data_IF_499990249037
#
_entry.id   IF_499990249037
#
_cell.length_a   1.000
_cell.length_b   1.000
_cell.length_c   1.000
_cell.angle_alpha   90.00
_cell.angle_beta   90.00
_cell.angle_gamma   90.00
#
_symmetry.space_group_name_H-M   'P 1'
#
loop_
_entity.id
_entity.type
_entity.pdbx_description
1 polymer ?
#
# COMPACT_ATOMS: atom_id res chain seq x y z
N UNK A 1 -5.39 11.91 40.71
CA UNK A 1 -5.78 10.68 39.61
C UNK A 1 -4.32 10.74 39.06
N UNK A 2 -3.69 9.37 39.55
CA UNK A 2 -2.24 9.19 38.98
C UNK A 2 -2.56 8.70 37.56
N UNK A 3 -1.48 9.43 36.75
CA UNK A 3 -1.15 9.25 35.45
C UNK A 3 0.37 8.15 35.30
N UNK A 4 -0.33 6.92 34.95
CA UNK A 4 0.51 5.77 34.48
C UNK A 4 1.56 5.97 32.96
N UNK A 5 2.52 6.79 33.72
CA UNK A 5 3.76 6.43 32.81
C UNK A 5 4.16 5.39 32.51
N UNK A 6 3.74 4.60 31.15
CA UNK A 6 4.54 3.49 30.71
C UNK A 6 6.10 3.19 30.59
N UNK A 7 7.16 3.00 31.84
CA UNK A 7 8.88 3.00 31.37
C UNK A 7 8.92 2.20 29.77
N UNK A 8 9.58 3.17 29.13
CA UNK A 8 10.28 3.09 27.71
C UNK A 8 11.18 1.77 28.09
N UNK A 9 10.82 0.81 26.97
CA UNK A 9 11.27 -0.48 26.83
C UNK A 9 13.12 -0.04 27.00
N UNK A 10 14.00 -0.13 27.46
CA UNK A 10 15.66 0.24 26.83
C UNK A 10 16.09 -0.84 25.66
N UNK A 11 15.97 -0.27 25.21
CA UNK A 11 16.61 -0.84 23.54
C UNK A 11 17.63 -1.33 23.65
N UNK A 12 17.73 -2.60 23.73
CA UNK A 12 19.38 -3.42 23.35
C UNK A 12 20.29 -2.72 23.30
N UNK A 13 21.68 -2.28 23.40
CA UNK A 13 22.66 -2.00 22.79
C UNK A 13 22.82 -2.75 21.36
N UNK A 14 23.11 -2.65 20.27
CA UNK A 14 23.66 -3.26 19.41
C UNK A 14 24.89 -3.62 19.42
N UNK A 15 25.29 -4.99 19.21
CA UNK A 15 26.45 -5.27 19.42
C UNK A 15 27.46 -4.98 18.02
N UNK A 16 28.78 -4.49 18.34
CA UNK A 16 29.80 -4.26 17.19
C UNK A 16 29.53 -4.41 15.89
N UNK A 17 29.52 -6.22 15.96
CA UNK A 17 29.08 -6.72 14.70
C UNK A 17 27.70 -6.48 13.80
N UNK A 18 26.80 -6.10 14.57
CA UNK A 18 25.69 -5.97 13.89
C UNK A 18 25.85 -4.35 13.91
N UNK A 19 26.34 -3.66 14.01
CA UNK A 19 26.90 -1.97 13.22
C UNK A 19 27.63 -2.24 12.95
N UNK A 20 28.32 -2.93 12.50
CA UNK A 20 29.34 -3.24 11.44
C UNK A 20 28.59 -3.84 10.16
N UNK A 21 28.07 -4.72 10.24
CA UNK A 21 27.19 -4.94 9.27
C UNK A 21 26.00 -4.03 8.52
N UNK A 22 25.37 -3.39 9.45
CA UNK A 22 24.28 -2.06 9.39
C UNK A 22 24.86 -0.96 8.31
N UNK A 23 25.84 -0.57 8.71
CA UNK A 23 26.87 0.00 8.11
C UNK A 23 26.78 -0.54 6.55
N UNK A 24 27.40 -1.79 6.42
CA UNK A 24 28.38 -2.12 4.97
C UNK A 24 26.41 -2.26 4.34
N UNK A 25 25.33 -2.73 4.97
CA UNK A 25 23.95 -2.68 4.55
C UNK A 25 23.80 -1.27 4.15
N UNK A 26 23.72 -0.23 4.98
CA UNK A 26 23.21 0.88 4.63
C UNK A 26 24.17 1.30 3.33
N UNK A 27 25.52 1.18 2.62
CA UNK A 27 26.27 2.18 2.05
C UNK A 27 25.52 0.92 0.58
N UNK A 28 25.29 -0.29 0.72
CA UNK A 28 24.32 -1.30 -0.44
C UNK A 28 22.82 -0.77 -1.11
N UNK A 29 22.18 0.40 0.42
CA UNK A 29 20.53 0.61 0.15
C UNK A 29 21.18 1.87 0.12
N UNK A 30 21.26 3.04 -0.90
CA UNK A 30 21.27 4.47 -0.67
C UNK A 30 19.94 5.15 -1.10
N UNK A 31 18.99 4.58 -1.71
CA UNK A 31 17.66 4.92 -2.24
C UNK A 31 18.11 5.83 -3.47
N UNK A 32 17.30 6.28 -4.10
CA UNK A 32 17.29 7.54 -4.93
C UNK A 32 17.59 8.97 -4.38
N UNK A 33 19.12 9.33 -4.42
CA UNK A 33 19.56 10.54 -3.87
C UNK A 33 19.76 11.90 -4.66
N UNK A 34 19.51 11.77 -6.06
CA UNK A 34 19.80 13.04 -7.05
C UNK A 34 17.78 13.29 -7.18
N UNK A 35 17.76 14.32 -7.20
CA UNK A 35 16.17 15.15 -7.77
C UNK A 35 15.87 14.61 -8.79
N UNK A 36 16.66 14.00 -10.09
CA UNK A 36 15.82 13.17 -10.70
C UNK A 36 15.82 11.78 -10.74
N UNK A 37 16.41 10.41 -9.57
CA UNK A 37 16.08 9.77 -9.05
C UNK A 37 14.80 9.73 -8.29
N UNK A 38 14.49 10.53 -7.73
CA UNK A 38 13.66 10.62 -6.84
C UNK A 38 12.42 10.67 -7.47
N UNK A 39 12.14 11.82 -8.79
CA UNK A 39 11.28 11.78 -9.54
C UNK A 39 11.23 10.11 -10.02
N UNK A 40 11.94 9.63 -10.83
CA UNK A 40 11.74 8.54 -11.28
C UNK A 40 11.38 7.35 -10.46
N UNK A 41 11.59 7.69 -8.84
CA UNK A 41 11.28 6.88 -8.12
C UNK A 41 9.68 7.14 -7.56
N UNK A 42 9.05 8.51 -7.65
CA UNK A 42 7.70 8.63 -7.89
C UNK A 42 6.86 8.81 -8.43
N UNK A 43 7.66 8.48 -9.88
CA UNK A 43 6.65 7.47 -11.14
C UNK A 43 6.05 6.32 -10.53
N UNK A 44 6.95 5.63 -9.73
CA UNK A 44 6.92 4.24 -9.38
C UNK A 44 5.08 4.37 -9.27
N UNK A 45 4.73 4.92 -7.91
CA UNK A 45 3.54 5.29 -7.79
C UNK A 45 2.12 5.55 -8.98
N UNK A 46 2.96 6.38 -10.43
CA UNK A 46 1.77 6.59 -11.13
C UNK A 46 1.71 5.71 -12.17
N UNK A 47 3.01 4.92 -12.26
CA UNK A 47 3.19 3.80 -13.36
C UNK A 47 2.07 2.33 -12.86
N UNK A 48 2.15 2.08 -11.66
CA UNK A 48 1.04 1.02 -11.01
C UNK A 48 -0.29 1.65 -10.88
N UNK A 49 -0.22 2.71 -10.32
CA UNK A 49 -1.78 3.00 -9.74
C UNK A 49 -2.18 2.68 -8.74
N UNK A 50 -1.32 2.18 -8.05
CA UNK A 50 -1.65 1.53 -6.55
C UNK A 50 -2.00 2.93 -5.79
N UNK A 51 -1.67 3.92 -5.44
CA UNK A 51 -1.90 4.80 -4.57
C UNK A 51 -2.65 5.90 -5.46
N UNK A 52 -3.12 5.66 -6.56
CA UNK A 52 -4.27 6.53 -7.09
C UNK A 52 -5.21 6.81 -6.45
N UNK A 53 -6.17 7.71 -6.28
CA UNK A 53 -7.32 8.00 -5.66
C UNK A 53 -8.37 7.64 -6.07
N UNK A 54 -7.82 7.62 -7.77
CA UNK A 54 -8.92 6.82 -8.57
C UNK A 54 -9.00 5.75 -8.81
N UNK A 55 -10.11 4.89 -8.40
CA UNK A 55 -10.60 3.68 -8.64
C UNK A 55 -10.05 2.65 -10.12
N UNK A 56 -10.22 3.49 -10.72
CA UNK A 56 -9.51 3.13 -12.71
C UNK A 56 -8.81 3.93 -13.14
N UNK A 57 -8.30 3.12 -13.53
CA UNK A 57 -6.79 3.61 -14.33
C UNK A 57 -7.21 4.02 -15.75
N UNK A 58 -6.77 4.72 -16.43
CA UNK A 58 -7.48 5.11 -17.89
C UNK A 58 -7.46 4.21 -19.32
N UNK A 59 -6.23 2.98 -18.99
CA UNK A 59 -6.15 1.87 -19.77
C UNK A 59 -6.96 0.76 -18.59
N UNK A 60 -7.62 0.53 -18.18
CA UNK A 60 -8.17 -0.70 -17.30
C UNK A 60 -10.07 -0.77 -18.37
N UNK A 61 -10.67 -2.09 -18.63
CA UNK A 61 -11.64 -2.21 -19.20
C UNK A 61 -12.87 -1.73 -17.82
N UNK A 62 -13.35 -0.53 -18.14
CA UNK A 62 -14.86 -0.20 -16.71
C UNK A 62 -15.33 -1.46 -16.60
N UNK A 63 -15.35 -2.33 -17.36
CA UNK A 63 -16.47 -3.52 -17.45
C UNK A 63 -16.10 -4.62 -16.42
N UNK A 64 -14.88 -5.16 -16.13
CA UNK A 64 -14.37 -5.99 -15.50
C UNK A 64 -14.35 -5.65 -13.73
N UNK A 65 -14.39 -4.04 -13.68
CA UNK A 65 -14.25 -3.54 -12.18
C UNK A 65 -15.92 -3.55 -12.15
N UNK A 66 -16.75 -3.03 -12.93
CA UNK A 66 -18.46 -3.29 -12.97
C UNK A 66 -19.01 -4.49 -12.45
N UNK A 67 -17.98 -5.41 -13.36
CA UNK A 67 -18.88 -6.83 -13.24
C UNK A 67 -18.24 -7.81 -11.84
N UNK A 68 -16.92 -7.34 -11.15
CA UNK A 68 -16.66 -7.05 -10.11
C UNK A 68 -17.45 -6.50 -8.66
N UNK A 69 -17.68 -5.71 -9.03
CA UNK A 69 -18.67 -4.59 -7.84
C UNK A 69 -19.73 -4.94 -8.05
N UNK A 70 -20.48 -5.34 -8.88
CA UNK A 70 -22.03 -6.18 -9.03
C UNK A 70 -22.20 -7.45 -8.38
N UNK A 71 -21.29 -8.09 -8.58
CA UNK A 71 -20.97 -9.14 -7.72
C UNK A 71 -20.79 -8.97 -6.29
N UNK A 72 -20.39 -8.59 -5.76
CA UNK A 72 -20.09 -8.15 -3.80
C UNK A 72 -21.58 -6.79 -4.09
N UNK A 73 -21.88 -6.42 -4.99
CA UNK A 73 -23.23 -5.70 -4.09
C UNK A 73 -24.53 -7.25 -3.95
N UNK A 74 -24.04 -7.84 -4.98
CA UNK A 74 -25.21 -8.87 -5.25
C UNK A 74 -25.59 -9.90 -4.00
N UNK A 75 -23.61 -10.10 -3.56
CA UNK A 75 -23.60 -11.02 -2.40
C UNK A 75 -23.47 -10.46 -0.95
N UNK A 76 -23.00 -8.87 -0.70
CA UNK A 76 -23.42 -8.50 0.72
C UNK A 76 -25.12 -8.09 0.48
N UNK A 77 -25.22 -7.52 -0.34
CA UNK A 77 -26.98 -7.17 -0.12
C UNK A 77 -27.10 -5.67 0.82
N UNK A 78 -26.12 -4.54 0.66
CA UNK A 78 -25.82 -3.33 1.43
C UNK A 78 -27.38 -2.67 1.81
N UNK A 79 -27.56 -2.61 3.23
CA UNK A 79 -28.98 -1.85 3.07
C UNK A 79 -29.03 -0.39 3.63
N UNK A 80 -27.52 -0.29 4.01
CA UNK A 80 -26.99 1.31 4.36
C UNK A 80 -26.11 1.60 3.57
N UNK A 81 -25.92 3.39 3.85
CA UNK A 81 -24.95 4.01 2.64
C UNK A 81 -23.51 3.61 3.37
N UNK A 82 -23.56 3.44 4.65
CA UNK A 82 -21.95 2.69 5.29
C UNK A 82 -21.80 1.34 4.94
N UNK A 83 -22.41 0.69 4.83
CA UNK A 83 -22.65 -0.84 4.33
C UNK A 83 -22.04 -0.46 2.61
N UNK A 84 -22.75 0.31 1.89
CA UNK A 84 -22.29 0.00 0.78
C UNK A 84 -20.86 1.14 0.09
N UNK A 85 -20.65 1.71 1.12
CA UNK A 85 -19.36 2.14 1.02
C UNK A 85 -18.31 1.43 1.35
N UNK A 86 -18.34 0.22 2.16
CA UNK A 86 -17.40 -1.08 2.95
C UNK A 86 -17.29 -1.96 1.65
N UNK A 87 -18.44 -1.89 0.76
CA UNK A 87 -18.74 -2.53 -0.20
C UNK A 87 -18.04 -2.29 -1.23
N UNK A 88 -18.23 -0.96 -1.61
CA UNK A 88 -17.21 -0.51 -2.78
C UNK A 88 -15.96 -0.08 -2.48
N UNK A 89 -15.84 -0.37 -1.02
CA UNK A 89 -14.23 -0.36 -0.81
C UNK A 89 -13.09 -1.64 -1.10
N UNK A 90 -14.12 -2.61 -0.85
CA UNK A 90 -14.01 -4.44 -1.21
C UNK A 90 -13.55 -4.14 -2.44
N UNK A 91 -14.51 -3.64 -3.24
CA UNK A 91 -14.12 -3.89 -4.83
C UNK A 91 -13.09 -3.34 -5.03
N UNK A 92 -12.83 -1.89 -5.27
CA UNK A 92 -11.59 -0.85 -4.75
C UNK A 92 -10.23 -1.72 -5.03
N UNK A 93 -10.02 -1.97 -3.08
CA UNK A 93 -8.88 -3.04 -2.74
C UNK A 93 -8.68 -3.81 -3.39
N UNK A 94 -10.02 -4.79 -4.00
CA UNK A 94 -9.64 -6.12 -4.73
C UNK A 94 -9.05 -6.00 -6.10
N UNK A 95 -9.65 -5.05 -7.18
CA UNK A 95 -9.15 -4.98 -7.96
C UNK A 95 -7.65 -3.85 -7.82
N UNK A 96 -6.90 -3.19 -7.15
CA UNK A 96 -5.99 -2.67 -7.13
C UNK A 96 -5.02 -3.98 -6.52
N UNK A 97 -5.58 -4.62 -6.06
CA UNK A 97 -4.99 -6.19 -5.76
C UNK A 97 -4.43 -6.97 -7.13
N UNK A 98 -5.50 -7.17 -7.87
CA UNK A 98 -5.48 -7.85 -9.10
C UNK A 98 -4.04 -7.28 -10.06
N UNK A 99 -4.54 -6.27 -10.10
CA UNK A 99 -3.14 -5.22 -10.96
C UNK A 99 -1.84 -5.50 -10.08
N UNK A 100 -1.54 -5.44 -9.01
CA UNK A 100 -0.49 -5.73 -8.50
C UNK A 100 0.10 -7.38 -8.47
N UNK A 101 -0.91 -7.96 -8.35
CA UNK A 101 -0.39 -9.30 -8.49
C UNK A 101 -0.15 -10.14 -10.03
N UNK A 102 -0.96 -9.50 -10.86
CA UNK A 102 -0.78 -9.57 -12.40
C UNK A 102 0.27 -9.23 -12.83
N UNK A 103 1.35 -8.60 -12.19
CA UNK A 103 2.93 -7.30 -12.57
C UNK A 103 3.77 -8.39 -11.91
N UNK A 104 3.97 -9.41 -11.10
CA UNK A 104 4.57 -9.96 -10.46
C UNK A 104 5.06 -11.74 -10.95
N UNK A 105 4.21 -11.59 -12.04
CA UNK A 105 4.30 -13.08 -13.11
C UNK A 105 4.93 -12.78 -14.18
#
# INVERSE_FOLDING_TARGET
MSNSTTPDKPKRPLSEKQLAARRLNARKSTGPRTPQGKARSSQNARKHGFFTQTALLFYEAPEDFVALRDSYIDEYQPQSPTEMHCVMEMANAQFRLRRVRGMEA
#
